data_IF_094877058533
#
_entry.id   IF_094877058533
#
_cell.length_a   1.000
_cell.length_b   1.000
_cell.length_c   1.000
_cell.angle_alpha   90.00
_cell.angle_beta   90.00
_cell.angle_gamma   90.00
#
_symmetry.space_group_name_H-M   'P 1'
#
loop_
_entity.id
_entity.type
_entity.pdbx_description
1 polymer ?
#
# COMPACT_ATOMS: atom_id res chain seq x y z
N UNK A 1 13.93 -12.27 -12.29
CA UNK A 1 13.17 -11.00 -11.65
C UNK A 1 14.06 -10.59 -9.99
N UNK A 2 14.90 -9.45 -10.31
CA UNK A 2 15.79 -9.15 -9.12
C UNK A 2 14.85 -8.77 -7.97
N UNK A 3 14.95 -9.60 -7.21
CA UNK A 3 14.26 -9.82 -5.30
C UNK A 3 15.26 -8.54 -4.91
N UNK A 4 15.14 -7.29 -4.91
CA UNK A 4 15.59 -6.56 -3.35
C UNK A 4 15.27 -7.35 -2.28
N UNK A 5 16.29 -7.56 -1.81
CA UNK A 5 16.07 -8.38 -0.45
C UNK A 5 15.63 -7.92 0.77
N UNK A 6 14.66 -6.93 0.83
CA UNK A 6 14.54 -6.00 1.96
C UNK A 6 13.21 -5.02 1.78
N UNK A 7 12.11 -4.76 2.70
CA UNK A 7 10.96 -3.80 2.86
C UNK A 7 11.85 -2.47 2.93
N UNK A 8 11.16 -1.80 1.48
CA UNK A 8 11.18 -0.29 1.62
C UNK A 8 11.08 0.38 2.84
N UNK A 9 9.84 0.15 3.67
CA UNK A 9 9.65 1.04 4.55
C UNK A 9 8.43 0.33 5.36
N UNK A 10 8.92 0.52 7.10
CA UNK A 10 8.01 -0.15 7.90
C UNK A 10 7.12 1.20 8.52
N UNK A 11 5.50 0.93 8.53
CA UNK A 11 4.73 1.52 8.09
C UNK A 11 3.58 1.80 9.29
N UNK A 12 2.72 2.86 9.76
CA UNK A 12 1.75 2.49 10.54
C UNK A 12 0.59 3.34 10.07
N UNK A 13 -0.60 3.10 10.14
CA UNK A 13 -1.78 3.86 9.72
C UNK A 13 -2.96 4.53 10.59
N UNK A 14 -2.20 5.55 12.04
CA UNK A 14 -3.75 5.79 13.01
C UNK A 14 -4.90 6.51 12.30
N UNK A 15 -6.05 5.45 12.80
CA UNK A 15 -7.25 6.41 11.67
C UNK A 15 -8.12 6.71 12.70
N UNK A 16 -7.48 7.00 13.82
CA UNK A 16 -8.54 7.26 15.12
C UNK A 16 -9.63 8.63 15.15
N UNK A 17 -9.69 9.12 14.18
CA UNK A 17 -10.28 10.18 13.61
C UNK A 17 -11.63 9.92 13.24
N UNK A 18 -12.01 8.60 12.10
CA UNK A 18 -12.81 7.83 11.65
C UNK A 18 -13.28 6.52 12.47
N UNK A 19 -12.93 6.19 13.73
CA UNK A 19 -13.61 5.24 14.32
C UNK A 19 -12.42 4.41 14.11
N UNK A 20 -11.14 3.93 13.81
CA UNK A 20 -10.75 2.93 13.59
C UNK A 20 -9.32 3.08 14.21
N UNK A 21 -9.02 2.69 15.57
CA UNK A 21 -7.52 2.72 16.05
C UNK A 21 -6.33 3.03 15.34
N UNK A 22 -6.10 1.87 14.34
CA UNK A 22 -5.04 1.52 13.22
C UNK A 22 -5.74 0.35 12.57
N UNK A 23 -5.41 1.31 11.10
CA UNK A 23 -5.37 -0.08 10.14
C UNK A 23 -4.79 -0.86 9.73
N UNK A 24 -4.72 -2.28 9.47
CA UNK A 24 -3.23 -2.83 9.60
C UNK A 24 -3.09 -3.21 7.81
N UNK A 25 -3.68 -2.29 7.00
CA UNK A 25 -2.89 -2.54 5.40
C UNK A 25 -3.63 -1.72 4.61
N UNK A 26 -3.02 -0.39 4.50
CA UNK A 26 -3.81 0.80 3.80
C UNK A 26 -3.61 1.61 2.55
N UNK A 27 -3.90 0.45 1.49
CA UNK A 27 -3.29 0.45 0.23
C UNK A 27 -3.40 2.04 -0.16
N UNK A 28 -4.25 2.80 -0.26
CA UNK A 28 -4.52 4.37 -0.32
C UNK A 28 -3.36 5.17 0.73
N UNK A 29 -3.16 4.74 1.62
CA UNK A 29 -1.62 5.75 1.92
C UNK A 29 -0.16 5.14 1.67
N UNK A 30 -0.16 3.93 1.59
CA UNK A 30 0.98 3.29 0.89
C UNK A 30 1.13 3.70 -0.45
N UNK A 31 0.01 3.80 -1.05
CA UNK A 31 0.66 4.48 -2.70
C UNK A 31 0.58 6.28 -2.65
N UNK A 32 0.31 6.83 -1.47
CA UNK A 32 0.20 7.97 -1.36
C UNK A 32 1.72 8.48 -0.73
N UNK A 33 2.13 7.85 0.18
CA UNK A 33 3.66 7.05 0.55
C UNK A 33 4.98 7.53 -0.41
N UNK A 34 4.38 6.40 -1.52
CA UNK A 34 5.34 6.19 -1.92
C UNK A 34 5.55 7.10 -3.18
N UNK A 35 4.31 8.18 -3.58
CA UNK A 35 4.43 9.43 -4.47
C UNK A 35 4.73 10.39 -3.92
N UNK A 36 4.89 10.45 -2.00
CA UNK A 36 5.63 11.44 -1.89
C UNK A 36 7.26 11.45 -1.09
N UNK A 37 7.55 10.33 -1.79
CA UNK A 37 9.06 10.06 -1.54
C UNK A 37 9.47 10.25 -2.89
N UNK A 38 9.04 9.71 -3.95
CA UNK A 38 9.31 9.90 -5.49
C UNK A 38 9.61 11.81 -5.47
N UNK A 39 8.02 12.62 -5.23
CA UNK A 39 7.69 13.87 -5.55
C UNK A 39 8.78 14.58 -4.69
N UNK A 40 9.75 14.66 -3.83
CA UNK A 40 10.19 15.00 -2.76
C UNK A 40 11.68 14.24 -2.60
N UNK A 41 12.16 13.86 -3.43
CA UNK A 41 13.33 12.69 -4.46
C UNK A 41 14.33 11.87 -3.15
N UNK A 42 13.44 11.54 -1.88
CA UNK A 42 13.74 11.02 -1.06
C UNK A 42 14.61 9.47 -1.37
N UNK A 43 14.00 9.23 -2.50
CA UNK A 43 14.45 8.20 -3.17
C UNK A 43 15.21 8.44 -4.09
N UNK A 44 16.26 7.48 -4.87
CA UNK A 44 16.57 7.29 -6.32
C UNK A 44 15.07 7.02 -7.37
N UNK A 45 14.91 7.61 -8.05
CA UNK A 45 13.81 7.89 -9.03
C UNK A 45 14.31 7.44 -10.23
N UNK A 46 13.92 6.39 -10.77
CA UNK A 46 13.80 6.46 -12.08
C UNK A 46 12.67 6.89 -13.11
N UNK A 47 13.15 7.42 -14.76
CA UNK A 47 12.30 7.36 -15.56
C UNK A 47 11.51 5.86 -15.81
N UNK A 48 9.58 6.32 -16.00
CA UNK A 48 9.07 4.43 -16.20
C UNK A 48 8.70 4.21 -14.57
N UNK A 49 9.11 2.98 -14.12
CA UNK A 49 8.34 2.17 -13.41
C UNK A 49 9.10 2.70 -12.05
N UNK A 50 8.94 3.48 -10.88
CA UNK A 50 9.25 3.22 -9.61
C UNK A 50 8.74 2.13 -8.82
N UNK A 51 9.35 0.80 -8.08
CA UNK A 51 8.60 -0.21 -7.12
C UNK A 51 9.04 -0.09 -6.16
N UNK A 52 7.90 -0.19 -5.23
CA UNK A 52 8.15 -0.37 -3.59
C UNK A 52 7.79 -1.17 -2.62
N UNK A 53 8.12 -1.74 -1.68
CA UNK A 53 7.33 -3.07 -1.26
C UNK A 53 7.28 -2.59 -0.15
N UNK A 54 6.34 -2.15 0.68
CA UNK A 54 5.90 -1.42 2.30
C UNK A 54 5.70 -2.55 2.90
N UNK A 55 5.55 -2.49 4.04
CA UNK A 55 5.72 -3.23 5.51
C UNK A 55 4.42 -2.49 6.12
N UNK A 56 3.11 -3.39 6.66
CA UNK A 56 2.00 -2.49 7.57
C UNK A 56 1.53 -3.87 9.00
N UNK A 57 0.91 -3.08 10.01
CA UNK A 57 0.25 -3.51 10.71
C UNK A 57 1.04 -4.67 11.54
N UNK A 58 2.28 -4.40 11.75
CA UNK A 58 2.99 -5.29 13.05
C UNK A 58 2.50 -5.05 14.01
N UNK A 59 2.50 -3.96 14.29
CA UNK A 59 2.18 -3.60 15.95
C UNK A 59 0.78 -4.16 16.67
N UNK A 60 0.26 -4.51 15.67
CA UNK A 60 -1.14 -4.58 16.02
C UNK A 60 -1.69 -6.65 15.47
N UNK A 61 -0.38 -7.27 15.33
CA UNK A 61 -0.37 -8.39 14.70
C UNK A 61 -1.27 -8.63 13.80
N UNK A 62 -1.45 -7.79 12.38
CA UNK A 62 -1.96 -7.88 11.15
C UNK A 62 -1.09 -7.56 10.46
N UNK A 63 -0.37 -8.22 10.31
CA UNK A 63 1.30 -7.90 8.95
C UNK A 63 0.49 -7.96 7.87
N UNK A 64 0.85 -6.83 6.61
CA UNK A 64 0.71 -7.06 5.50
C UNK A 64 1.87 -6.52 4.36
N UNK A 65 2.34 -7.03 3.16
CA UNK A 65 2.66 -6.26 2.55
C UNK A 65 2.22 -5.72 1.32
N UNK A 66 2.12 -4.35 1.23
CA UNK A 66 1.79 -3.53 -0.36
C UNK A 66 2.93 -3.39 -1.73
N UNK A 67 2.87 -3.67 -2.49
CA UNK A 67 3.32 -3.29 -3.42
C UNK A 67 3.06 -2.50 -4.47
N UNK A 68 3.68 -1.45 -4.55
CA UNK A 68 3.56 -0.04 -4.86
C UNK A 68 4.36 0.51 -6.35
N UNK A 69 3.73 0.68 -7.10
CA UNK A 69 4.15 0.93 -8.02
C UNK A 69 3.87 2.06 -8.70
N UNK A 70 4.56 2.86 -9.12
CA UNK A 70 4.36 4.79 -9.52
C UNK A 70 5.26 4.62 -10.35
N UNK A 71 4.45 5.05 -11.70
CA UNK A 71 5.21 5.60 -12.74
C UNK A 71 5.74 7.05 -13.19
N UNK A 72 7.02 7.01 -13.35
CA UNK A 72 7.20 8.80 -13.83
C UNK A 72 7.24 9.00 -15.24
N UNK A 73 7.06 10.32 -15.85
CA UNK A 73 7.28 10.79 -17.16
C UNK A 73 7.86 12.19 -16.96
N UNK A 74 9.05 12.61 -17.55
CA UNK A 74 9.73 13.78 -17.49
C UNK A 74 9.76 14.46 -16.11
N UNK A 75 9.89 13.34 -15.44
CA UNK A 75 9.77 13.98 -13.59
C UNK A 75 8.43 14.17 -13.15
N UNK A 76 7.54 13.96 -13.58
CA UNK A 76 5.94 14.14 -13.30
C UNK A 76 5.41 12.87 -12.87
N UNK A 77 5.01 12.57 -11.61
CA UNK A 77 4.17 11.40 -11.42
C UNK A 77 2.98 11.09 -12.08
N UNK A 78 2.79 9.97 -13.25
CA UNK A 78 1.64 9.73 -13.98
C UNK A 78 0.69 8.75 -13.57
N UNK A 79 1.29 7.72 -13.18
CA UNK A 79 0.15 6.57 -12.37
C UNK A 79 0.76 5.95 -11.28
N UNK A 80 -0.74 5.53 -10.58
CA UNK A 80 -0.05 4.70 -8.86
C UNK A 80 -1.11 3.54 -8.84
N UNK A 81 0.01 2.54 -8.37
CA UNK A 81 -0.92 1.31 -8.16
C UNK A 81 -0.35 1.00 -7.11
N UNK A 82 -1.46 0.19 -6.74
CA UNK A 82 -1.08 -0.70 -5.30
C UNK A 82 -1.30 -1.81 -5.40
N UNK A 83 -0.91 -2.92 -4.76
CA UNK A 83 -1.17 -4.73 -5.49
C UNK A 83 -0.60 -5.22 -3.67
N UNK A 84 -1.14 -6.73 -4.08
CA UNK A 84 -0.81 -7.49 -3.03
C UNK A 84 -1.12 -8.58 -2.90
N UNK A 85 -1.68 -9.79 -2.02
CA UNK A 85 -1.91 -11.13 -2.15
C UNK A 85 -3.12 -11.54 -1.39
N UNK A 86 -4.21 -11.49 -1.91
CA UNK A 86 -5.30 -12.07 -0.55
C UNK A 86 -5.90 -13.58 -0.54
N UNK A 87 -6.17 -13.92 0.89
CA UNK A 87 -6.59 -15.37 0.86
C UNK A 87 -8.24 -15.27 1.36
N UNK A 88 -8.84 -16.05 0.72
CA UNK A 88 -10.36 -16.02 1.03
C UNK A 88 -10.71 -17.28 2.38
N UNK A 89 -11.18 -16.68 3.37
CA UNK A 89 -11.20 -16.98 4.57
C UNK A 89 -12.48 -17.48 4.34
N UNK A 90 -13.83 -17.08 4.14
CA UNK A 90 -15.52 -16.97 4.01
C UNK A 90 -15.95 -16.64 2.72
N UNK A 91 -16.54 -17.48 2.44
CA UNK A 91 -17.62 -17.05 1.38
C UNK A 91 -19.23 -17.59 1.68
N UNK A 92 -20.33 -16.71 1.26
CA UNK A 92 -21.40 -16.91 2.26
C UNK A 92 -22.52 -16.20 0.74
N UNK A 93 -23.87 -16.70 0.75
CA UNK A 93 -24.94 -16.08 0.46
C UNK A 93 -25.61 -15.03 1.15
N UNK A 94 -25.91 -13.95 1.14
CA UNK A 94 -26.80 -13.12 2.02
C UNK A 94 -28.17 -13.14 1.63
N UNK A 95 -29.03 -13.19 1.93
CA UNK A 95 -30.71 -13.48 1.72
C UNK A 95 -31.39 -12.36 2.87
N UNK A 96 -31.81 -11.21 1.48
CA UNK A 96 -32.83 -10.29 2.13
C UNK A 96 -34.12 -10.99 2.16
N UNK A 97 -34.71 -10.55 3.33
CA UNK A 97 -36.18 -10.22 3.66
C UNK A 97 -36.93 -9.22 3.32
N UNK A 98 -38.18 -9.30 2.58
CA UNK A 98 -39.19 -8.26 1.92
C UNK A 98 -38.97 -7.69 3.18
N UNK A 99 -39.08 -5.84 2.89
CA UNK A 99 -39.59 -4.91 3.97
C UNK A 99 -41.02 -4.89 4.22
#
# INVERSE_FOLDING_TARGET
MDHATGHTAHVRNLAAAVGVPEDPVTGTANGAFGSYLIKNRLLPVNEGCNRFTIEQGYEIDRPGLVHTEIDCFSGDITRVQVGGSAVTIFRGELRLTPA
#
